data_IF_964184077146
#
_entry.id   IF_964184077146
#
_cell.length_a   1.000
_cell.length_b   1.000
_cell.length_c   1.000
_cell.angle_alpha   90.00
_cell.angle_beta   90.00
_cell.angle_gamma   90.00
#
_symmetry.space_group_name_H-M   'P 1'
#
loop_
_entity.id
_entity.type
_entity.pdbx_description
1 polymer ?
#
# COMPACT_ATOMS: atom_id res chain seq x y z
N UNK A 1 10.37 -9.33 4.15
CA UNK A 1 9.28 -10.04 3.48
C UNK A 1 9.76 -9.95 1.93
N UNK A 2 9.06 -11.37 1.64
CA UNK A 2 9.83 -11.84 0.38
C UNK A 2 9.10 -11.05 -0.61
N UNK A 3 9.22 -9.99 -1.39
CA UNK A 3 7.99 -9.02 -1.80
C UNK A 3 8.12 -10.14 -3.51
N UNK A 4 6.90 -10.14 -4.02
CA UNK A 4 6.54 -11.17 -5.32
C UNK A 4 6.07 -9.52 -6.37
N UNK A 5 7.28 -9.19 -6.79
CA UNK A 5 7.05 -8.35 -7.99
C UNK A 5 6.11 -8.38 -8.89
N UNK A 6 5.42 -9.50 -9.32
CA UNK A 6 4.63 -9.71 -9.60
C UNK A 6 3.78 -8.47 -9.87
N UNK A 7 2.79 -9.05 -8.42
CA UNK A 7 1.72 -7.71 -7.87
C UNK A 7 1.58 -6.34 -7.90
N UNK A 8 3.17 -6.12 -7.57
CA UNK A 8 3.76 -4.62 -7.49
C UNK A 8 3.46 -4.23 -9.25
N UNK A 9 3.73 -5.57 -9.90
CA UNK A 9 3.81 -5.03 -11.51
C UNK A 9 1.87 -4.89 -11.83
N UNK A 10 0.82 -5.98 -11.18
CA UNK A 10 0.24 -5.80 -11.34
C UNK A 10 -0.82 -4.72 -11.38
N UNK A 11 -0.89 -4.42 -9.78
CA UNK A 11 -1.52 -2.94 -9.34
C UNK A 11 -1.44 -1.58 -10.03
N UNK A 12 0.56 -1.60 -10.48
CA UNK A 12 0.77 -0.34 -11.08
C UNK A 12 0.35 -0.29 -12.80
N UNK A 13 -0.42 -1.54 -13.39
CA UNK A 13 -0.47 -1.51 -14.48
C UNK A 13 -1.90 -1.41 -14.72
N UNK A 14 -2.93 -2.23 -13.55
CA UNK A 14 -3.68 -2.23 -13.33
C UNK A 14 -4.50 -1.97 -11.77
N UNK A 15 -4.55 -0.81 -11.62
CA UNK A 15 -5.20 -0.23 -9.96
C UNK A 15 -6.15 -0.38 -9.71
N UNK A 16 -7.24 -0.29 -10.72
CA UNK A 16 -8.58 -0.76 -10.51
C UNK A 16 -9.19 -1.54 -9.86
N UNK A 17 -7.81 -3.05 -10.21
CA UNK A 17 -8.26 -4.32 -9.67
C UNK A 17 -8.33 -4.30 -8.17
N UNK A 18 -7.60 -3.39 -7.74
CA UNK A 18 -7.05 -3.23 -5.87
C UNK A 18 -8.24 -2.26 -5.84
N UNK A 19 -9.23 -1.88 -5.90
CA UNK A 19 -10.43 -1.09 -5.46
C UNK A 19 -11.50 -2.21 -5.72
N UNK A 20 -11.61 -2.93 -6.88
CA UNK A 20 -12.37 -4.25 -7.25
C UNK A 20 -12.71 -5.22 -6.41
N UNK A 21 -11.46 -5.51 -5.61
CA UNK A 21 -10.97 -6.23 -4.65
C UNK A 21 -11.58 -5.99 -3.04
N UNK A 22 -11.50 -4.51 -2.48
CA UNK A 22 -11.86 -4.09 -1.46
C UNK A 22 -13.45 -3.57 -1.64
N UNK A 23 -14.32 -3.78 -2.86
CA UNK A 23 -15.56 -3.38 -2.54
C UNK A 23 -15.72 -2.23 -3.19
N UNK A 24 -14.89 -1.49 -3.79
CA UNK A 24 -14.64 0.17 -3.99
C UNK A 24 -14.70 0.31 -5.36
N UNK A 25 -15.42 -0.09 -6.61
CA UNK A 25 -15.24 -0.28 -7.86
C UNK A 25 -15.65 1.19 -8.58
N UNK A 26 -15.82 1.91 -7.71
CA UNK A 26 -16.36 3.32 -8.38
C UNK A 26 -15.32 4.19 -7.76
N UNK A 27 -14.40 4.15 -7.35
CA UNK A 27 -13.07 5.00 -6.62
C UNK A 27 -12.72 5.44 -8.04
N UNK A 28 -12.43 6.63 -7.62
CA UNK A 28 -11.52 7.72 -8.98
C UNK A 28 -10.16 7.44 -8.64
N UNK A 29 -9.87 6.81 -9.48
CA UNK A 29 -8.31 6.23 -9.70
C UNK A 29 -7.26 7.63 -9.87
N UNK A 30 -7.74 8.89 -10.30
CA UNK A 30 -7.04 10.04 -10.45
C UNK A 30 -6.78 10.97 -9.51
N UNK A 31 -7.37 10.22 -7.94
CA UNK A 31 -7.12 10.76 -6.78
C UNK A 31 -5.77 9.98 -6.49
N UNK A 32 -5.61 9.00 -6.93
CA UNK A 32 -4.10 7.93 -6.53
C UNK A 32 -3.06 7.85 -7.15
N UNK A 33 -1.82 8.04 -6.77
CA UNK A 33 -1.07 7.51 -6.88
C UNK A 33 -0.46 6.49 -6.32
N UNK A 34 0.04 4.97 -7.14
CA UNK A 34 0.50 4.04 -6.72
C UNK A 34 1.63 3.84 -6.44
N UNK A 35 2.61 3.81 -5.52
CA UNK A 35 3.88 3.94 -5.28
C UNK A 35 4.68 2.62 -4.41
N UNK A 36 5.66 2.31 -4.80
CA UNK A 36 6.22 1.33 -3.30
C UNK A 36 7.33 2.36 -3.20
N UNK A 37 7.28 2.27 -1.62
CA UNK A 37 7.66 3.30 -0.81
C UNK A 37 8.76 2.46 0.45
N UNK A 38 10.05 2.51 0.61
CA UNK A 38 10.89 1.92 0.96
C UNK A 38 10.93 3.24 2.37
N UNK A 39 10.70 3.24 3.57
CA UNK A 39 11.06 3.87 4.91
C UNK A 39 12.48 3.21 5.39
N UNK A 40 12.66 4.65 5.03
CA UNK A 40 14.29 4.41 4.95
C UNK A 40 15.15 4.55 6.63
N UNK A 41 14.05 5.09 7.33
CA UNK A 41 14.43 4.75 8.83
C UNK A 41 14.69 3.19 9.51
N UNK A 42 14.46 2.64 8.72
CA UNK A 42 14.42 0.84 8.92
C UNK A 42 14.95 0.06 8.23
N UNK A 43 15.07 0.30 6.47
CA UNK A 43 15.48 -0.58 5.41
C UNK A 43 13.93 -1.44 5.37
N UNK A 44 12.85 -1.05 5.49
CA UNK A 44 11.28 -1.97 5.28
C UNK A 44 10.86 -1.15 4.30
N UNK A 45 10.28 -1.97 3.24
CA UNK A 45 9.73 -1.48 1.95
C UNK A 45 8.47 -1.96 2.09
N UNK A 46 6.94 -1.04 1.45
CA UNK A 46 5.72 -1.97 1.08
C UNK A 46 5.56 -2.04 -0.09
N UNK A 47 5.08 -3.36 0.03
CA UNK A 47 5.24 -3.95 -1.20
C UNK A 47 4.12 -2.80 -2.21
N UNK A 48 3.07 -2.52 -1.60
CA UNK A 48 2.52 -1.05 -2.15
C UNK A 48 1.79 -0.30 -1.57
N UNK A 49 1.58 1.42 -1.45
CA UNK A 49 0.79 2.54 -1.31
C UNK A 49 0.15 3.59 -2.10
N UNK A 50 -1.60 3.09 -2.26
CA UNK A 50 -2.15 4.14 -2.86
C UNK A 50 -1.96 5.63 -2.00
N UNK A 51 -1.39 6.82 -2.44
CA UNK A 51 -1.24 7.99 -1.99
C UNK A 51 -2.41 8.75 -2.69
N UNK A 52 -2.95 9.29 -1.76
CA UNK A 52 -4.04 10.61 -2.16
C UNK A 52 -3.03 12.16 -2.51
N UNK A 53 -4.03 12.62 -3.82
CA UNK A 53 -2.86 13.59 -4.17
C UNK A 53 -2.98 14.77 -3.04
N UNK A 54 -2.48 15.78 -3.37
CA UNK A 54 -2.67 16.82 -2.21
C UNK A 54 -3.84 18.05 -2.32
N UNK A 55 -4.64 17.74 -3.29
CA UNK A 55 -6.12 18.55 -3.51
C UNK A 55 -6.92 17.75 -3.06
N UNK A 56 -6.82 16.33 -2.49
CA UNK A 56 -7.77 15.63 -1.81
C UNK A 56 -7.18 15.12 -0.38
N UNK A 57 -7.42 15.76 0.39
CA UNK A 57 -6.99 15.40 2.30
C UNK A 57 -7.51 14.63 2.78
N UNK A 58 -9.33 13.92 1.88
CA UNK A 58 -10.05 13.71 2.66
C UNK A 58 -10.28 11.96 2.59
N UNK A 59 -9.97 12.05 1.43
CA UNK A 59 -9.17 10.41 0.83
C UNK A 59 -8.67 9.61 1.75
N UNK A 60 -8.58 7.81 1.78
CA UNK A 60 -8.40 7.34 2.39
C UNK A 60 -6.41 7.23 2.04
N UNK A 61 -5.39 6.97 2.63
CA UNK A 61 -4.32 6.11 2.20
C UNK A 61 -4.70 4.54 2.22
N UNK A 62 -3.93 3.52 0.84
CA UNK A 62 -4.71 2.60 1.50
C UNK A 62 -3.02 1.70 1.30
N UNK A 63 -2.74 1.24 2.22
CA UNK A 63 -1.20 -0.05 2.42
C UNK A 63 -2.07 -1.08 1.75
N UNK A 64 -1.35 -1.72 0.73
CA UNK A 64 -1.19 -2.60 -0.06
C UNK A 64 0.46 -3.83 0.50
N UNK A 65 -0.12 -4.78 1.52
CA UNK A 65 0.98 -5.90 1.58
C UNK A 65 0.20 -7.84 0.71
N UNK A 66 1.03 -8.18 0.08
CA UNK A 66 0.52 -9.18 -0.74
C UNK A 66 1.22 -10.22 0.26
N UNK A 67 0.78 -11.03 0.52
CA UNK A 67 1.39 -12.25 1.38
C UNK A 67 0.39 -14.00 1.08
N UNK A 68 1.33 -14.54 0.24
CA UNK A 68 1.34 -15.76 -0.12
C UNK A 68 1.70 -16.83 0.10
N UNK A 69 2.28 -16.69 1.54
CA UNK A 69 2.42 -17.77 2.72
C UNK A 69 1.69 -17.40 4.14
N UNK A 70 2.13 -18.47 4.60
CA UNK A 70 1.51 -18.42 6.34
C UNK A 70 2.85 -17.93 7.03
N UNK A 71 2.54 -16.71 7.45
CA UNK A 71 3.68 -16.19 8.41
C UNK A 71 2.85 -15.74 10.00
N UNK A 72 3.44 -16.20 10.74
CA UNK A 72 2.76 -16.03 12.46
C UNK A 72 3.17 -14.16 12.64
N UNK A 73 3.72 -13.64 12.10
CA UNK A 73 4.01 -12.27 12.67
C UNK A 73 3.90 -11.69 11.81
N UNK A 74 3.36 -12.18 10.51
CA UNK A 74 3.06 -10.92 10.08
C UNK A 74 1.97 -9.60 9.68
N UNK A 75 1.17 -9.85 10.83
CA UNK A 75 0.16 -8.74 10.89
C UNK A 75 0.56 -7.90 11.75
N UNK A 76 1.36 -8.21 13.34
CA UNK A 76 2.89 -7.23 13.94
C UNK A 76 3.41 -6.53 12.62
N UNK A 77 4.23 -7.28 12.32
CA UNK A 77 4.86 -6.65 11.22
C UNK A 77 4.33 -5.31 10.27
N UNK A 78 2.71 -5.62 9.79
CA UNK A 78 1.74 -5.29 8.85
C UNK A 78 1.51 -3.70 9.88
N UNK A 79 1.41 -3.75 10.99
CA UNK A 79 0.46 -3.19 12.15
C UNK A 79 1.71 -2.15 12.67
N UNK A 80 3.01 -2.49 12.89
CA UNK A 80 4.25 -1.89 12.61
C UNK A 80 4.36 -0.38 12.00
N UNK A 81 4.23 -1.21 10.63
CA UNK A 81 4.59 -0.51 9.08
C UNK A 81 4.08 0.12 8.94
N UNK A 82 2.78 0.41 9.47
CA UNK A 82 1.49 1.42 9.54
C UNK A 82 1.92 2.42 10.80
N UNK A 83 2.20 1.83 11.63
CA UNK A 83 2.68 3.25 12.66
C UNK A 83 3.83 3.87 12.35
N UNK A 84 4.50 3.29 11.65
CA UNK A 84 5.91 4.09 11.60
C UNK A 84 6.00 5.13 10.60
N UNK A 85 4.71 4.44 9.33
CA UNK A 85 4.68 5.39 8.48
C UNK A 85 3.53 6.63 8.78
N UNK A 86 2.61 6.73 9.71
CA UNK A 86 2.60 7.92 10.34
C UNK A 86 3.17 8.63 11.05
N UNK A 87 3.95 8.44 11.73
CA UNK A 87 5.16 8.97 12.48
C UNK A 87 5.86 9.91 11.27
N UNK A 88 6.15 9.28 10.30
CA UNK A 88 7.92 9.56 9.28
C UNK A 88 6.59 10.84 8.81
N UNK A 89 5.75 10.72 8.11
CA UNK A 89 5.51 11.86 7.85
C UNK A 89 4.05 12.60 8.41
N UNK A 90 4.58 12.68 9.47
CA UNK A 90 3.91 13.90 10.33
C UNK A 90 4.60 15.03 10.53
#
# INVERSE_FOLDING_TARGET
MKTDNIFYKLFQEFPEIFFELIGKPETNLNLYEFKSQEIKETSFRLDGIFLTLETTPNEPIYFVEVQCYKDKVFYDIAFSMLVRYSNSNE
#
